data_IF_784777696892
#
_entry.id   IF_784777696892
#
_cell.length_a   1.000
_cell.length_b   1.000
_cell.length_c   1.000
_cell.angle_alpha   90.00
_cell.angle_beta   90.00
_cell.angle_gamma   90.00
#
_symmetry.space_group_name_H-M   'P 1'
#
loop_
_entity.id
_entity.type
_entity.pdbx_description
1 polymer ?
#
# COMPACT_ATOMS: atom_id res chain seq x y z
N UNK A 1 35.31 18.58 -47.36
CA UNK A 1 34.99 17.17 -47.53
C UNK A 1 33.53 17.16 -46.97
N UNK A 2 32.63 16.19 -47.34
CA UNK A 2 31.26 16.33 -47.71
C UNK A 2 30.65 15.97 -46.84
N UNK A 3 29.25 15.99 -46.37
CA UNK A 3 28.21 16.07 -45.32
C UNK A 3 27.57 14.55 -45.67
N UNK A 4 27.38 13.99 -44.72
CA UNK A 4 26.02 13.17 -44.45
C UNK A 4 25.55 12.89 -43.23
N UNK A 5 24.37 13.73 -42.59
CA UNK A 5 22.98 13.36 -43.14
C UNK A 5 22.48 12.40 -42.13
N UNK A 6 21.97 12.50 -40.95
CA UNK A 6 20.31 11.95 -40.58
C UNK A 6 20.39 10.62 -40.16
N UNK A 7 19.39 10.52 -38.78
CA UNK A 7 18.36 10.33 -38.83
C UNK A 7 17.54 10.98 -37.26
N UNK A 8 16.52 11.82 -37.58
CA UNK A 8 15.64 12.31 -37.12
C UNK A 8 14.44 11.18 -37.38
N UNK A 9 13.51 10.70 -36.17
CA UNK A 9 12.59 10.52 -36.17
C UNK A 9 11.44 11.22 -35.25
N UNK A 10 10.98 12.48 -35.39
CA UNK A 10 10.13 13.06 -34.68
C UNK A 10 9.26 11.97 -34.27
N UNK A 11 8.90 11.50 -33.02
CA UNK A 11 7.28 10.88 -32.71
C UNK A 11 6.90 12.07 -31.71
N UNK A 12 6.41 13.39 -32.50
CA UNK A 12 5.75 14.30 -31.77
C UNK A 12 4.33 14.11 -32.78
N UNK A 13 3.50 13.23 -32.03
CA UNK A 13 2.11 12.82 -32.65
C UNK A 13 1.21 13.10 -31.24
N UNK A 14 0.47 14.03 -30.86
CA UNK A 14 -0.71 14.34 -30.49
C UNK A 14 -1.32 13.29 -29.25
N UNK A 15 -1.12 13.72 -28.34
CA UNK A 15 -1.77 13.13 -27.08
C UNK A 15 -1.47 13.99 -25.84
N UNK A 16 -1.29 14.72 -24.98
CA UNK A 16 -0.59 15.56 -24.14
C UNK A 16 -0.12 13.79 -23.05
N UNK A 17 1.37 13.45 -23.44
CA UNK A 17 1.26 12.41 -22.79
C UNK A 17 1.32 12.06 -21.19
N UNK A 18 0.63 11.55 -20.47
CA UNK A 18 0.42 11.57 -19.08
C UNK A 18 1.37 11.34 -18.20
N UNK A 19 2.01 13.05 -18.04
CA UNK A 19 3.21 12.57 -17.31
C UNK A 19 2.91 12.94 -15.74
N UNK A 20 3.41 12.12 -14.83
CA UNK A 20 3.39 12.05 -13.85
C UNK A 20 4.80 12.59 -12.65
N UNK A 21 4.60 12.95 -11.48
CA UNK A 21 5.73 13.15 -11.28
C UNK A 21 6.33 12.35 -9.96
N UNK A 22 6.04 11.24 -10.03
CA UNK A 22 6.60 10.07 -9.36
C UNK A 22 6.59 8.64 -10.84
N UNK A 23 7.32 7.47 -10.06
CA UNK A 23 7.72 6.62 -10.84
C UNK A 23 6.75 5.87 -11.31
N UNK A 24 5.73 5.30 -11.99
CA UNK A 24 5.20 4.26 -12.15
C UNK A 24 5.25 3.09 -13.03
N UNK A 25 5.31 1.98 -11.93
CA UNK A 25 5.21 0.30 -12.60
C UNK A 25 4.44 0.40 -13.77
N UNK A 26 4.92 -0.08 -14.95
CA UNK A 26 4.13 -0.37 -15.91
C UNK A 26 2.71 -1.45 -16.23
N UNK A 27 2.57 -2.04 -15.79
CA UNK A 27 1.23 -2.68 -14.98
C UNK A 27 0.31 -2.29 -14.58
N UNK A 28 0.77 -1.25 -13.00
CA UNK A 28 -0.34 -0.45 -12.56
C UNK A 28 -0.51 0.67 -13.90
N UNK A 29 0.03 1.42 -14.40
CA UNK A 29 0.57 2.26 -15.21
C UNK A 29 -0.53 1.78 -16.59
N UNK A 30 -0.72 0.63 -17.19
CA UNK A 30 -1.01 -0.04 -17.86
C UNK A 30 -2.85 -0.26 -17.88
N UNK A 31 -3.00 -0.55 -16.66
CA UNK A 31 -4.27 -0.29 -15.80
C UNK A 31 -4.89 0.67 -15.78
N UNK A 32 -4.23 1.92 -15.27
CA UNK A 32 -4.79 3.32 -15.59
C UNK A 32 -5.01 3.59 -16.77
N UNK A 33 -4.37 3.63 -17.41
CA UNK A 33 -4.58 3.91 -18.96
C UNK A 33 -5.26 3.36 -19.67
N UNK A 34 -6.11 2.14 -18.79
CA UNK A 34 -6.98 1.38 -19.63
C UNK A 34 -8.16 2.20 -18.94
N UNK A 35 -8.46 2.59 -18.44
CA UNK A 35 -9.56 3.54 -17.46
C UNK A 35 -9.90 5.19 -18.23
N UNK A 36 -8.42 5.33 -18.67
CA UNK A 36 -8.15 7.14 -19.22
C UNK A 36 -8.43 7.05 -20.67
N UNK A 37 -8.01 5.82 -21.18
CA UNK A 37 -8.19 6.13 -22.54
C UNK A 37 -8.81 6.70 -23.79
N UNK A 38 -9.13 7.25 -24.42
CA UNK A 38 -9.93 7.88 -25.08
C UNK A 38 -10.21 6.74 -26.36
N UNK A 39 -11.13 6.44 -26.75
CA UNK A 39 -10.40 5.38 -28.01
C UNK A 39 -11.98 5.77 -28.92
N UNK A 40 -13.51 5.96 -28.29
CA UNK A 40 -14.47 6.33 -28.71
C UNK A 40 -14.83 7.94 -29.26
N UNK A 41 -16.19 7.94 -29.90
CA UNK A 41 -17.07 9.46 -30.44
C UNK A 41 -17.67 9.58 -28.79
N UNK A 42 -17.51 8.94 -27.66
CA UNK A 42 -18.35 9.29 -26.74
C UNK A 42 -17.11 10.43 -25.70
N UNK A 43 -17.94 11.15 -24.87
CA UNK A 43 -17.00 11.65 -23.88
C UNK A 43 -16.13 10.92 -23.09
N UNK A 44 -15.03 11.42 -22.81
CA UNK A 44 -14.18 10.80 -22.33
C UNK A 44 -14.31 10.13 -20.64
N UNK A 45 -15.31 10.99 -19.97
CA UNK A 45 -16.01 11.11 -18.63
C UNK A 45 -17.08 9.34 -18.18
N UNK A 46 -17.89 9.68 -20.19
CA UNK A 46 -18.60 8.74 -19.52
C UNK A 46 -18.16 7.42 -20.47
N UNK A 47 -16.85 6.94 -21.27
CA UNK A 47 -15.58 6.19 -20.95
C UNK A 47 -15.43 5.63 -19.67
N UNK A 48 -14.59 7.30 -19.11
CA UNK A 48 -14.09 6.41 -17.87
C UNK A 48 -14.92 5.55 -16.67
N UNK A 49 -16.86 6.24 -16.89
CA UNK A 49 -17.96 5.37 -16.01
C UNK A 49 -18.03 4.00 -16.41
N UNK A 50 -18.24 3.72 -17.77
CA UNK A 50 -18.68 2.43 -18.69
C UNK A 50 -17.66 1.24 -18.00
N UNK A 51 -16.31 1.63 -18.11
CA UNK A 51 -15.24 1.17 -17.49
C UNK A 51 -15.00 0.76 -16.41
N UNK A 52 -15.50 1.69 -15.07
CA UNK A 52 -15.35 2.01 -13.35
C UNK A 52 -16.32 0.54 -13.40
N UNK A 53 -17.56 0.98 -14.42
CA UNK A 53 -18.74 -0.15 -14.05
C UNK A 53 -18.88 -1.41 -14.20
N UNK A 54 -17.75 -1.64 -15.62
CA UNK A 54 -17.33 -2.68 -15.73
C UNK A 54 -16.41 -3.43 -15.03
N UNK A 55 -15.51 -2.70 -14.16
CA UNK A 55 -14.78 -3.20 -13.19
C UNK A 55 -14.94 -3.60 -11.92
N UNK A 56 -15.98 -3.00 -11.93
CA UNK A 56 -17.23 -3.18 -10.35
C UNK A 56 -16.46 -1.64 -9.59
N UNK A 57 -15.90 -0.80 -9.96
CA UNK A 57 -15.86 0.22 -9.16
C UNK A 57 -16.60 1.51 -8.83
N UNK A 58 -17.89 1.29 -9.70
CA UNK A 58 -19.11 2.01 -9.76
C UNK A 58 -20.36 1.37 -9.49
N UNK A 59 -21.30 1.57 -9.10
CA UNK A 59 -22.54 0.64 -9.23
C UNK A 59 -23.04 0.45 -10.65
N UNK A 60 -23.78 -0.01 -11.79
CA UNK A 60 -24.11 -0.33 -12.84
C UNK A 60 -25.44 0.11 -12.98
N UNK A 61 -26.29 0.25 -11.55
CA UNK A 61 -27.65 0.47 -11.22
C UNK A 61 -27.50 1.17 -9.93
N UNK A 62 -28.33 2.01 -9.59
CA UNK A 62 -28.88 2.83 -8.78
C UNK A 62 -30.22 2.44 -8.55
N UNK A 63 -30.86 2.54 -7.00
CA UNK A 63 -32.79 2.73 -6.42
C UNK A 63 -32.26 4.17 -6.50
N UNK A 64 -33.90 4.63 -7.57
CA UNK A 64 -33.97 6.17 -7.03
C UNK A 64 -34.29 6.14 -5.58
N UNK A 65 -33.97 7.30 -5.22
CA UNK A 65 -34.38 8.14 -3.71
C UNK A 65 -35.07 7.92 -3.32
N UNK A 66 -36.76 8.04 -4.31
CA UNK A 66 -38.34 7.98 -4.23
C UNK A 66 -39.12 7.01 -4.45
N UNK A 67 -37.69 5.61 -4.90
CA UNK A 67 -38.45 4.11 -4.53
C UNK A 67 -39.97 3.92 -5.26
N UNK A 68 -40.30 4.76 -5.45
CA UNK A 68 -41.67 4.13 -7.03
C UNK A 68 -41.35 3.19 -7.89
N UNK A 69 -42.54 2.28 -7.96
CA UNK A 69 -42.46 0.94 -8.88
C UNK A 69 -41.64 1.60 -10.52
N UNK A 70 -42.59 2.84 -10.75
CA UNK A 70 -42.68 3.16 -12.17
C UNK A 70 -40.53 3.79 -12.21
N UNK A 71 -39.87 4.08 -11.40
CA UNK A 71 -38.87 4.56 -11.54
C UNK A 71 -37.54 3.58 -11.55
N UNK A 72 -37.41 4.47 -12.91
CA UNK A 72 -35.95 4.40 -13.86
C UNK A 72 -35.19 4.93 -13.65
N UNK A 73 -33.90 4.77 -13.49
CA UNK A 73 -32.98 5.90 -13.00
C UNK A 73 -31.46 5.25 -14.11
N UNK A 74 -31.07 5.91 -14.74
CA UNK A 74 -30.51 6.23 -15.83
C UNK A 74 -28.92 7.27 -15.66
N UNK A 75 -27.97 7.13 -16.44
CA UNK A 75 -26.69 8.29 -16.28
C UNK A 75 -27.04 8.80 -17.43
N UNK A 76 -26.80 10.23 -17.41
CA UNK A 76 -26.83 11.08 -18.22
C UNK A 76 -25.86 11.65 -18.05
N UNK A 77 -25.59 13.08 -19.14
CA UNK A 77 -24.80 13.91 -19.22
C UNK A 77 -24.77 15.34 -17.89
N UNK A 78 -24.41 16.37 -17.69
CA UNK A 78 -24.56 16.78 -16.36
C UNK A 78 -23.61 17.86 -16.31
N UNK A 79 -23.71 19.03 -15.82
CA UNK A 79 -22.61 20.49 -15.54
C UNK A 79 -22.65 19.82 -13.99
N UNK A 80 -22.07 18.96 -13.76
CA UNK A 80 -21.34 18.31 -12.41
C UNK A 80 -19.80 18.45 -12.68
N UNK A 81 -18.80 17.69 -11.36
CA UNK A 81 -17.51 17.70 -11.58
C UNK A 81 -17.36 16.83 -12.49
N UNK A 82 -17.69 15.22 -12.22
CA UNK A 82 -17.86 14.33 -13.44
C UNK A 82 -18.64 14.01 -14.84
N UNK A 83 -19.15 15.62 -14.88
CA UNK A 83 -19.85 15.71 -16.19
C UNK A 83 -21.03 14.75 -16.45
N UNK A 84 -21.35 13.78 -15.51
CA UNK A 84 -22.60 12.69 -15.31
C UNK A 84 -23.17 12.63 -14.06
N UNK A 85 -24.26 12.53 -14.03
CA UNK A 85 -25.21 11.72 -12.97
C UNK A 85 -25.87 11.00 -13.28
N UNK A 86 -26.30 10.31 -12.64
CA UNK A 86 -27.91 9.43 -12.25
C UNK A 86 -28.81 10.50 -12.13
N UNK A 87 -30.26 10.24 -13.10
CA UNK A 87 -31.44 10.59 -13.20
C UNK A 87 -32.89 9.98 -13.26
N UNK A 88 -33.62 9.79 -12.13
CA UNK A 88 -34.54 9.20 -12.42
C UNK A 88 -35.61 9.45 -13.45
N UNK A 89 -35.69 9.05 -14.88
CA UNK A 89 -36.79 9.44 -15.58
C UNK A 89 -38.27 9.99 -15.15
N UNK A 90 -38.51 8.76 -14.54
CA UNK A 90 -39.98 8.80 -14.11
C UNK A 90 -39.82 10.33 -12.81
N UNK A 91 -39.10 10.69 -11.74
CA UNK A 91 -39.57 11.48 -10.75
C UNK A 91 -38.54 12.45 -11.17
N UNK A 92 -37.59 12.32 -12.43
CA UNK A 92 -36.77 13.81 -12.36
C UNK A 92 -35.81 14.07 -10.98
N UNK A 93 -35.58 12.86 -9.80
CA UNK A 93 -34.36 13.06 -8.87
C UNK A 93 -33.22 12.57 -9.24
N UNK A 94 -32.20 13.13 -9.15
CA UNK A 94 -30.77 13.09 -9.36
C UNK A 94 -30.15 12.85 -8.22
N UNK A 95 -29.07 11.99 -8.76
CA UNK A 95 -27.68 11.45 -7.88
C UNK A 95 -26.56 11.94 -8.24
N UNK A 96 -25.75 12.06 -7.13
CA UNK A 96 -23.93 11.57 -8.04
C UNK A 96 -23.57 10.21 -8.55
N UNK A 97 -23.31 10.13 -9.51
CA UNK A 97 -22.57 8.84 -10.23
C UNK A 97 -22.09 8.09 -9.50
N UNK A 98 -21.13 8.45 -8.75
CA UNK A 98 -20.63 7.90 -7.42
C UNK A 98 -21.40 7.44 -6.54
N UNK A 99 -22.34 7.67 -6.24
CA UNK A 99 -23.77 7.26 -5.45
C UNK A 99 -23.22 5.38 -5.21
N UNK A 100 -22.92 5.23 -4.20
CA UNK A 100 -23.16 3.43 -3.95
C UNK A 100 -20.85 3.11 -4.00
N UNK A 101 -20.48 3.88 -3.73
CA UNK A 101 -19.21 4.09 -4.66
C UNK A 101 -17.61 4.39 -3.27
N UNK A 102 -16.85 4.23 -3.54
CA UNK A 102 -15.27 4.70 -2.85
C UNK A 102 -15.56 6.57 -3.38
N UNK A 103 -15.61 6.78 -4.24
CA UNK A 103 -15.67 8.32 -4.98
C UNK A 103 -16.55 9.23 -4.51
N UNK A 104 -17.62 8.59 -3.31
CA UNK A 104 -19.02 8.97 -3.03
C UNK A 104 -18.10 10.01 -1.93
N UNK A 105 -18.98 11.64 -1.70
CA UNK A 105 -18.44 12.82 -1.10
C UNK A 105 -17.09 13.16 -1.38
N UNK A 106 -16.24 12.14 -2.66
CA UNK A 106 -14.85 13.45 -2.55
C UNK A 106 -15.07 14.57 -3.50
N UNK A 107 -14.28 15.66 -3.21
CA UNK A 107 -14.12 17.21 -4.13
C UNK A 107 -13.59 16.65 -4.62
N UNK A 108 -13.21 15.90 -5.86
CA UNK A 108 -12.44 16.12 -6.75
C UNK A 108 -12.74 15.17 -7.98
N UNK A 109 -12.67 15.22 -9.23
CA UNK A 109 -12.98 14.04 -10.66
C UNK A 109 -12.84 13.00 -10.18
N UNK A 110 -13.51 11.68 -10.05
CA UNK A 110 -13.15 10.36 -10.71
C UNK A 110 -11.64 10.11 -10.82
N UNK A 111 -11.43 11.24 -11.97
CA UNK A 111 -10.27 10.62 -13.00
C UNK A 111 -9.06 11.41 -11.50
N UNK A 112 -9.23 12.42 -11.07
CA UNK A 112 -8.29 12.82 -10.29
C UNK A 112 -8.25 11.70 -8.77
N UNK A 113 -9.29 10.72 -8.16
CA UNK A 113 -9.22 10.23 -7.51
C UNK A 113 -8.59 8.92 -8.06
N UNK A 114 -8.36 8.50 -9.32
CA UNK A 114 -7.65 6.96 -9.98
C UNK A 114 -6.53 7.79 -10.08
N UNK A 115 -6.45 8.74 -10.00
CA UNK A 115 -4.23 9.50 -10.52
C UNK A 115 -3.85 9.42 -8.28
N UNK A 116 -4.95 10.18 -7.76
CA UNK A 116 -4.48 9.78 -6.67
C UNK A 116 -4.25 8.24 -5.74
N UNK A 117 -4.89 7.31 -6.25
CA UNK A 117 -5.12 6.31 -5.85
C UNK A 117 -3.39 5.71 -6.14
N UNK A 118 -3.57 5.73 -8.19
CA UNK A 118 -2.23 5.59 -8.07
C UNK A 118 -0.91 5.92 -7.58
N UNK A 119 -1.04 6.91 -7.64
CA UNK A 119 -0.23 7.67 -6.80
C UNK A 119 0.64 7.08 -5.20
N UNK A 120 -0.97 6.84 -4.81
CA UNK A 120 -0.72 6.33 -3.37
C UNK A 120 0.25 4.64 -3.38
N UNK A 121 -0.09 3.96 -4.71
CA UNK A 121 0.20 2.68 -4.78
C UNK A 121 1.69 2.60 -5.29
N UNK A 122 2.16 3.59 -5.54
CA UNK A 122 3.62 4.17 -6.15
C UNK A 122 4.65 4.56 -5.08
N UNK A 123 4.02 4.37 -4.04
CA UNK A 123 4.84 5.25 -2.55
C UNK A 123 4.99 6.68 -2.92
N UNK A 124 4.25 7.46 -3.92
CA UNK A 124 4.33 8.57 -4.29
C UNK A 124 4.14 9.80 -3.03
N UNK A 125 5.08 10.93 -2.71
CA UNK A 125 4.79 11.76 -1.64
C UNK A 125 3.38 12.58 -2.21
N UNK A 126 2.11 12.56 -1.01
CA UNK A 126 0.98 13.15 -1.12
C UNK A 126 0.94 14.41 -1.93
N UNK A 127 2.22 15.45 -0.99
CA UNK A 127 1.47 16.54 -1.33
C UNK A 127 2.22 16.88 -2.82
N UNK A 128 3.38 16.44 -3.49
CA UNK A 128 3.77 16.01 -4.90
C UNK A 128 3.15 15.97 -5.64
N UNK A 129 1.93 14.75 -5.35
CA UNK A 129 0.88 14.09 -6.35
C UNK A 129 -0.27 15.34 -6.47
N UNK A 130 -0.66 15.71 -4.87
CA UNK A 130 -1.92 16.63 -5.17
C UNK A 130 -1.50 17.70 -5.76
N UNK A 131 -0.34 18.27 -5.73
CA UNK A 131 -0.25 19.71 -6.66
C UNK A 131 -0.15 19.09 -7.83
N UNK A 132 0.74 18.17 -8.08
CA UNK A 132 0.70 18.09 -9.70
C UNK A 132 -0.95 17.92 -10.38
N UNK A 133 -1.47 16.95 -9.69
CA UNK A 133 -3.36 16.94 -10.31
C UNK A 133 -3.95 18.08 -9.59
N UNK A 134 -3.95 19.50 -8.94
CA UNK A 134 -5.04 20.07 -9.03
C UNK A 134 -5.91 19.47 -7.89
N UNK A 135 -5.73 18.83 -6.55
CA UNK A 135 -6.65 18.41 -5.98
C UNK A 135 -5.81 19.02 -3.97
N UNK A 136 -6.96 19.59 -3.90
CA UNK A 136 -6.95 20.05 -2.43
C UNK A 136 -6.44 19.33 -1.45
N UNK A 137 -5.33 19.58 -0.43
CA UNK A 137 -4.51 19.01 0.31
C UNK A 137 -5.71 17.57 1.81
N UNK A 138 -6.52 18.34 1.59
CA UNK A 138 -7.65 17.90 2.65
C UNK A 138 -8.30 16.66 1.62
N UNK A 139 -8.74 16.84 0.53
CA UNK A 139 -8.87 15.67 -0.66
C UNK A 139 -8.04 14.37 -0.49
N UNK A 140 -6.59 15.35 -0.64
CA UNK A 140 -5.82 14.27 -0.74
C UNK A 140 -5.57 13.32 0.23
N UNK A 141 -5.39 13.75 1.35
CA UNK A 141 -5.25 13.43 2.95
C UNK A 141 -6.92 12.03 2.62
N UNK A 142 -7.84 12.33 2.40
CA UNK A 142 -8.73 11.55 2.92
C UNK A 142 -9.08 10.53 1.59
N UNK A 143 -7.86 10.70 0.52
CA UNK A 143 -8.46 9.37 -0.38
C UNK A 143 -6.85 8.36 0.51
N UNK A 144 -5.84 9.26 0.98
CA UNK A 144 -4.79 8.39 1.44
C UNK A 144 -5.18 7.51 2.66
N UNK A 145 -5.65 8.02 3.32
CA UNK A 145 -6.45 7.78 4.55
C UNK A 145 -6.98 6.47 4.38
N UNK A 146 -8.25 7.07 3.66
CA UNK A 146 -8.88 5.38 3.46
C UNK A 146 -8.40 3.93 2.81
N UNK A 147 -7.68 4.24 1.76
CA UNK A 147 -6.64 3.37 1.18
C UNK A 147 -6.04 2.94 2.34
N UNK A 148 -4.88 3.59 3.09
CA UNK A 148 -3.99 3.27 4.14
C UNK A 148 -5.03 2.26 5.53
N UNK A 149 -6.14 2.53 5.42
CA UNK A 149 -7.21 1.79 6.54
C UNK A 149 -7.65 0.68 5.81
N UNK A 150 -8.07 0.58 4.22
CA UNK A 150 -8.32 -0.13 3.64
C UNK A 150 -6.86 -1.51 3.85
N UNK A 151 -6.12 -1.08 3.27
CA UNK A 151 -4.71 -1.71 3.41
C UNK A 151 -4.04 -2.54 4.59
N UNK A 152 -4.39 -1.54 5.53
CA UNK A 152 -3.87 -2.41 7.04
C UNK A 152 -5.36 -3.44 7.04
N UNK A 153 -6.60 -3.16 7.35
CA UNK A 153 -7.52 -4.07 7.20
C UNK A 153 -7.49 -5.16 6.17
N UNK A 154 -6.91 -5.28 5.00
CA UNK A 154 -6.56 -6.49 4.49
C UNK A 154 -5.24 -6.88 4.63
N UNK A 155 -3.62 -6.50 5.02
CA UNK A 155 -3.25 -6.86 5.15
C UNK A 155 -2.99 -8.06 6.88
N UNK A 156 -4.50 -7.31 7.70
CA UNK A 156 -4.30 -7.71 8.86
C UNK A 156 -4.96 -9.08 8.71
N UNK A 157 -5.49 -9.15 7.75
CA UNK A 157 -6.06 -10.86 7.66
C UNK A 157 -5.11 -11.72 6.76
N UNK A 158 -3.82 -11.44 6.74
CA UNK A 158 -2.83 -12.43 6.74
C UNK A 158 -1.60 -12.85 7.72
N UNK A 159 -1.64 -14.02 7.47
CA UNK A 159 -1.00 -14.16 8.76
C UNK A 159 0.50 -15.04 8.34
N UNK A 160 1.85 -14.85 8.43
CA UNK A 160 3.50 -15.58 8.64
C UNK A 160 3.11 -16.90 8.33
N UNK A 161 3.49 -17.88 7.54
CA UNK A 161 4.01 -19.46 7.58
C UNK A 161 3.38 -20.36 7.57
N UNK A 162 2.77 -20.96 8.41
CA UNK A 162 1.82 -22.48 8.44
C UNK A 162 2.44 -23.66 8.39
N UNK A 163 1.46 -24.93 8.49
CA UNK A 163 2.37 -25.67 8.19
C UNK A 163 3.50 -26.01 7.57
N UNK A 164 4.66 -26.53 7.92
CA UNK A 164 6.18 -26.82 7.10
C UNK A 164 7.12 -25.75 6.56
N UNK A 165 6.24 -24.42 7.18
CA UNK A 165 6.96 -23.33 7.30
C UNK A 165 7.99 -23.04 8.04
N UNK A 166 8.96 -22.05 7.65
CA UNK A 166 10.00 -21.57 8.33
C UNK A 166 9.59 -20.06 8.44
N UNK A 167 9.51 -19.17 9.88
CA UNK A 167 9.32 -17.75 9.92
C UNK A 167 10.43 -16.91 11.22
N UNK A 168 11.44 -16.16 9.67
CA UNK A 168 12.55 -15.47 10.72
C UNK A 168 11.69 -14.43 11.35
N UNK A 169 12.37 -14.16 12.09
CA UNK A 169 12.21 -12.89 13.77
C UNK A 169 13.76 -11.84 13.72
N UNK A 170 13.74 -11.25 13.61
CA UNK A 170 14.94 -10.10 13.86
C UNK A 170 14.46 -8.68 14.04
N UNK A 171 15.79 -8.27 14.80
CA UNK A 171 15.38 -6.69 15.45
C UNK A 171 16.30 -5.89 14.56
N UNK A 172 15.60 -4.88 14.08
CA UNK A 172 16.03 -3.63 13.31
C UNK A 172 16.35 -2.22 14.51
N UNK A 173 17.07 -1.45 14.57
CA UNK A 173 18.38 -1.74 13.41
C UNK A 173 19.57 -2.69 14.14
N UNK A 174 19.07 -3.28 15.90
CA UNK A 174 20.18 -4.25 16.05
C UNK A 174 21.06 -5.34 15.39
N UNK A 175 20.05 -6.07 14.65
CA UNK A 175 20.58 -6.77 13.33
C UNK A 175 21.56 -6.47 12.05
N UNK A 176 21.74 -4.94 12.18
CA UNK A 176 23.06 -4.05 11.39
C UNK A 176 23.99 -4.69 12.07
N UNK A 177 24.86 -5.20 11.46
CA UNK A 177 26.20 -5.43 12.15
C UNK A 177 27.52 -3.69 11.71
N UNK A 178 27.15 -3.30 12.54
CA UNK A 178 27.88 -1.63 12.97
C UNK A 178 29.36 -2.17 13.06
N UNK A 179 29.72 -2.09 11.60
CA UNK A 179 31.30 -2.76 12.11
C UNK A 179 32.43 -1.20 11.88
N UNK A 180 31.65 -0.09 11.87
CA UNK A 180 32.16 1.10 12.38
C UNK A 180 31.41 2.71 13.13
N UNK A 181 32.01 2.69 14.04
CA UNK A 181 31.37 3.53 15.22
C UNK A 181 31.09 5.47 14.48
N UNK A 182 32.23 5.15 13.42
CA UNK A 182 31.79 6.48 12.23
C UNK A 182 31.23 6.68 11.47
N UNK A 183 30.18 6.02 11.22
CA UNK A 183 28.93 6.16 10.28
C UNK A 183 28.34 7.11 11.04
N UNK A 184 28.00 8.69 10.61
CA UNK A 184 27.03 9.52 11.43
C UNK A 184 25.57 9.57 10.74
N UNK A 185 24.94 7.79 10.97
CA UNK A 185 23.66 7.70 10.82
C UNK A 185 23.27 7.79 11.77
N UNK A 186 22.08 8.93 12.07
CA UNK A 186 21.58 8.99 13.39
C UNK A 186 20.92 7.64 13.76
N UNK A 187 20.58 7.47 15.24
CA UNK A 187 20.33 6.12 15.54
C UNK A 187 18.70 6.59 15.30
N UNK A 188 18.29 5.03 14.28
CA UNK A 188 16.87 4.84 14.73
C UNK A 188 16.06 4.86 15.65
N UNK A 189 15.17 6.27 15.49
CA UNK A 189 14.12 6.15 17.04
C UNK A 189 13.52 5.03 17.47
N UNK A 190 13.32 4.12 16.64
CA UNK A 190 12.43 2.85 17.36
C UNK A 190 13.37 1.82 16.67
N UNK A 191 13.05 0.55 17.57
CA UNK A 191 13.68 -0.86 17.20
C UNK A 191 12.26 -1.24 16.35
N UNK A 192 12.00 -1.85 15.07
CA UNK A 192 11.47 -2.92 14.60
C UNK A 192 11.95 -3.92 14.88
N UNK A 193 10.60 -4.92 15.34
CA UNK A 193 10.49 -6.28 14.77
C UNK A 193 10.01 -6.52 13.59
N UNK A 194 11.24 -7.05 12.93
CA UNK A 194 10.60 -7.91 11.63
C UNK A 194 10.70 -9.28 11.26
N UNK A 195 9.48 -9.91 10.66
CA UNK A 195 8.95 -11.19 10.56
C UNK A 195 9.25 -11.11 8.70
N UNK A 196 9.46 -12.57 8.61
CA UNK A 196 10.14 -12.71 7.47
C UNK A 196 9.42 -14.27 7.42
N UNK A 197 8.71 -14.29 5.96
CA UNK A 197 7.96 -16.00 5.51
C UNK A 197 9.06 -16.31 4.52
N UNK A 198 9.65 -17.16 5.01
CA UNK A 198 10.47 -17.89 3.70
C UNK A 198 9.88 -18.80 2.89
N UNK A 199 8.66 -18.87 2.99
CA UNK A 199 8.10 -20.01 2.17
C UNK A 199 7.56 -19.20 0.45
N UNK A 200 7.35 -17.39 0.53
CA UNK A 200 7.03 -17.01 -0.25
C UNK A 200 8.54 -16.22 -0.80
N UNK A 201 8.64 -16.23 -2.39
CA UNK A 201 9.03 -15.10 -3.15
C UNK A 201 8.65 -14.64 -4.14
N UNK A 202 8.26 -13.69 -4.19
CA UNK A 202 8.95 -12.49 -3.01
C UNK A 202 8.65 -12.79 -1.84
N UNK A 203 10.02 -12.42 -0.82
CA UNK A 203 9.13 -12.96 0.34
C UNK A 203 8.10 -11.68 1.54
N UNK A 204 7.57 -12.20 2.03
CA UNK A 204 6.53 -11.62 2.73
C UNK A 204 6.88 -10.92 3.63
N UNK A 205 6.52 -10.12 4.34
CA UNK A 205 7.24 -9.67 5.87
C UNK A 205 5.74 -8.87 6.95
N UNK A 206 5.88 -9.31 8.06
CA UNK A 206 5.31 -8.16 8.81
C UNK A 206 6.80 -7.36 10.05
N UNK A 207 6.71 -6.09 10.05
CA UNK A 207 6.94 -5.00 10.49
C UNK A 207 6.30 -4.71 11.98
N UNK A 208 6.87 -4.39 12.72
CA UNK A 208 6.31 -3.94 14.00
C UNK A 208 7.29 -3.80 14.39
N UNK A 209 6.33 -1.48 14.83
CA UNK A 209 7.45 -0.37 15.38
C UNK A 209 7.39 -1.13 17.19
N UNK A 210 8.23 -1.67 17.93
CA UNK A 210 7.93 -1.47 19.13
C UNK A 210 7.87 -0.70 20.20
N UNK A 211 6.65 -0.86 20.88
CA UNK A 211 6.47 0.79 21.62
C UNK A 211 7.26 0.63 23.21
N UNK A 212 7.67 -0.22 23.47
CA UNK A 212 8.29 -0.14 24.49
C UNK A 212 10.14 1.31 25.03
N UNK A 213 10.28 1.36 23.32
CA UNK A 213 11.03 2.34 23.29
C UNK A 213 11.20 3.83 23.07
N UNK A 214 9.88 4.06 23.83
CA UNK A 214 9.41 5.94 23.81
C UNK A 214 10.55 6.08 25.56
N UNK A 215 10.73 4.98 26.75
CA UNK A 215 11.34 5.67 27.71
C UNK A 215 13.08 4.79 27.62
N UNK A 216 13.73 5.99 27.40
CA UNK A 216 15.38 5.22 27.82
C UNK A 216 15.34 5.87 29.16
N UNK A 217 15.05 4.54 29.94
CA UNK A 217 15.29 4.75 31.45
C UNK A 217 16.45 3.19 31.31
N UNK A 218 17.30 3.61 32.30
CA UNK A 218 18.57 2.27 32.78
C UNK A 218 18.13 0.98 32.51
N UNK A 219 18.71 -0.10 32.06
CA UNK A 219 18.54 -1.60 31.97
C UNK A 219 18.07 -1.99 33.33
N UNK A 220 16.95 -2.53 33.23
CA UNK A 220 15.80 -2.98 33.95
C UNK A 220 15.28 -4.08 33.61
N UNK A 221 15.42 -5.16 34.12
CA UNK A 221 14.85 -6.08 34.09
C UNK A 221 13.47 -6.69 33.86
N UNK A 222 12.43 -4.69 33.68
CA UNK A 222 11.73 -4.86 33.27
C UNK A 222 11.31 -4.77 32.36
N UNK A 223 11.96 -4.15 31.25
CA UNK A 223 11.91 -3.75 30.16
C UNK A 223 11.89 -4.90 28.85
N UNK A 224 13.25 -5.78 29.70
CA UNK A 224 13.05 -6.71 28.86
C UNK A 224 12.29 -7.92 29.04
N UNK A 225 11.10 -8.12 30.21
CA UNK A 225 9.85 -8.84 30.11
C UNK A 225 8.71 -7.81 29.35
N UNK A 226 8.87 -6.70 29.70
CA UNK A 226 7.67 -6.01 28.42
C UNK A 226 8.19 -6.59 26.97
N UNK A 227 9.63 -6.35 26.63
CA UNK A 227 9.73 -6.45 25.06
C UNK A 227 9.19 -7.68 24.70
N UNK A 228 9.85 -8.70 25.83
CA UNK A 228 9.59 -10.05 25.22
C UNK A 228 7.99 -10.25 25.36
N UNK A 229 7.40 -9.94 26.34
CA UNK A 229 5.61 -10.28 26.03
C UNK A 229 5.23 -8.98 24.72
N UNK A 230 5.92 -8.16 24.58
CA UNK A 230 5.50 -7.56 23.05
C UNK A 230 5.78 -8.28 22.18
N UNK A 231 7.05 -8.83 21.93
CA UNK A 231 7.42 -9.74 20.58
C UNK A 231 6.62 -11.04 21.08
N UNK A 232 6.12 -11.67 21.93
CA UNK A 232 4.95 -13.00 22.11
C UNK A 232 3.65 -12.73 21.78
N UNK A 233 3.83 -11.69 21.80
CA UNK A 233 2.14 -10.79 21.42
C UNK A 233 1.87 -10.66 19.63
N UNK A 234 2.97 -9.89 19.35
CA UNK A 234 3.06 -9.90 17.78
C UNK A 234 3.14 -11.32 17.01
N UNK A 235 4.45 -11.79 17.44
CA UNK A 235 4.41 -13.75 16.84
C UNK A 235 3.13 -14.07 16.94
N UNK A 236 2.58 -14.53 18.27
CA UNK A 236 0.87 -15.43 18.10
C UNK A 236 -0.32 -14.26 17.05
N UNK A 237 0.32 -12.90 16.75
CA UNK A 237 -1.20 -12.42 16.04
C UNK A 237 -0.47 -12.58 14.28
N UNK A 238 0.71 -12.40 14.28
CA UNK A 238 1.28 -12.22 12.88
C UNK A 238 1.59 -13.74 12.26
N UNK A 239 1.39 -14.71 12.83
CA UNK A 239 2.37 -16.11 12.52
C UNK A 239 1.00 -17.25 12.49
N UNK A 240 1.06 -18.15 11.73
CA UNK A 240 0.05 -19.20 11.69
C UNK A 240 0.54 -20.39 12.80
N UNK A 241 -0.60 -21.04 13.20
CA UNK A 241 -0.13 -22.22 14.36
C UNK A 241 0.82 -22.94 13.71
N UNK A 242 1.42 -23.84 14.14
CA UNK A 242 2.56 -24.80 13.14
C UNK A 242 3.86 -24.31 12.95
N UNK A 243 3.84 -22.83 12.55
CA UNK A 243 5.34 -22.42 11.88
C UNK A 243 6.34 -22.79 12.49
N UNK A 244 7.24 -23.19 12.13
CA UNK A 244 8.32 -22.97 12.84
C UNK A 244 9.18 -21.59 12.94
N UNK A 245 9.03 -21.03 14.37
CA UNK A 245 9.56 -19.79 14.34
C UNK A 245 10.87 -19.81 14.77
N UNK A 246 11.88 -18.76 13.77
CA UNK A 246 13.03 -18.58 13.93
C UNK A 246 13.60 -16.90 14.63
N UNK A 247 14.53 -17.13 15.44
CA UNK A 247 14.38 -15.97 16.34
C UNK A 247 16.00 -15.41 15.85
N UNK A 248 16.19 -13.89 15.64
CA UNK A 248 17.83 -13.70 15.18
C UNK A 248 18.42 -13.88 16.66
N UNK A 249 19.59 -13.09 16.81
CA UNK A 249 20.33 -12.83 17.99
C UNK A 249 20.19 -11.86 18.94
N UNK A 250 19.10 -10.59 18.33
CA UNK A 250 18.81 -9.52 18.95
C UNK A 250 16.92 -9.78 19.46
N UNK A 251 16.19 -10.45 19.41
CA UNK A 251 15.32 -11.14 19.68
C UNK A 251 15.32 -11.74 21.28
N UNK A 252 14.35 -11.11 21.98
CA UNK A 252 14.18 -12.12 23.10
C UNK A 252 14.05 -13.71 23.42
N UNK A 253 14.51 -14.51 23.96
CA UNK A 253 14.21 -16.34 23.75
C UNK A 253 12.79 -16.00 24.05
N UNK A 254 11.89 -16.77 22.96
CA UNK A 254 11.04 -17.01 23.65
C UNK A 254 10.34 -18.49 23.54
N UNK A 255 9.95 -19.23 24.51
CA UNK A 255 9.70 -20.53 24.57
C UNK A 255 8.54 -21.25 23.27
N UNK A 256 9.15 -21.83 22.63
CA UNK A 256 8.85 -23.02 21.86
C UNK A 256 9.14 -22.32 20.33
N UNK A 257 10.24 -21.43 20.36
CA UNK A 257 11.03 -20.90 19.40
C UNK A 257 12.37 -21.16 18.99
N UNK A 258 12.84 -21.01 17.88
CA UNK A 258 14.31 -21.96 17.41
C UNK A 258 15.28 -21.01 17.02
N UNK A 259 16.14 -21.36 17.69
CA UNK A 259 17.52 -20.13 17.34
C UNK A 259 18.16 -20.61 15.96
N UNK A 260 18.31 -19.09 15.29
CA UNK A 260 18.55 -18.84 13.90
C UNK A 260 20.09 -19.46 14.36
N UNK A 261 21.01 -20.08 15.09
CA UNK A 261 22.54 -20.93 15.02
C UNK A 261 22.10 -22.08 15.27
N UNK A 262 21.11 -22.70 15.73
CA UNK A 262 20.16 -23.92 14.99
C UNK A 262 19.89 -24.72 14.31
N UNK A 263 19.52 -23.56 13.62
CA UNK A 263 18.91 -23.24 12.13
C UNK A 263 19.77 -23.79 11.14
N UNK A 264 21.14 -22.46 11.39
CA UNK A 264 21.99 -22.17 10.16
C UNK A 264 23.02 -24.13 10.29
N UNK A 265 23.06 -24.80 11.68
CA UNK A 265 24.14 -25.80 11.54
C UNK A 265 23.34 -27.04 10.87
N UNK A 266 21.93 -26.81 10.05
CA UNK A 266 21.12 -27.68 9.20
C UNK A 266 21.41 -27.20 7.75
N UNK A 267 21.70 -25.65 7.25
CA UNK A 267 21.74 -25.01 6.34
C UNK A 267 23.65 -25.16 5.51
N UNK A 268 23.34 -25.70 4.28
CA UNK A 268 24.66 -25.14 3.50
C UNK A 268 24.98 -23.74 3.72
N UNK A 269 26.36 -23.40 2.66
CA UNK A 269 26.64 -21.73 2.82
C UNK A 269 26.12 -20.80 2.32
N UNK A 270 25.20 -21.64 1.22
CA UNK A 270 24.49 -20.39 0.32
C UNK A 270 23.03 -20.08 0.72
N UNK A 271 22.42 -20.95 1.51
CA UNK A 271 21.30 -20.74 2.25
C UNK A 271 21.80 -19.73 3.53
N UNK A 272 22.70 -20.29 4.21
CA UNK A 272 23.36 -19.49 5.45
C UNK A 272 23.92 -18.21 5.25
N UNK A 273 24.04 -17.86 4.14
CA UNK A 273 23.88 -16.26 3.36
C UNK A 273 22.57 -15.83 2.96
N UNK A 274 22.06 -16.52 2.35
CA UNK A 274 20.53 -15.96 2.10
C UNK A 274 19.69 -15.68 3.48
N UNK A 275 19.61 -16.40 4.25
CA UNK A 275 19.13 -16.10 5.62
C UNK A 275 19.63 -15.11 6.56
N UNK A 276 20.81 -14.72 6.70
CA UNK A 276 21.48 -13.92 7.17
C UNK A 276 21.64 -12.36 6.24
N UNK A 277 21.24 -12.41 5.12
CA UNK A 277 21.54 -11.03 4.61
C UNK A 277 20.47 -10.93 3.22
N UNK A 278 20.07 -12.01 2.26
CA UNK A 278 19.38 -11.40 0.94
C UNK A 278 17.85 -11.32 1.69
N UNK A 279 17.52 -12.43 2.33
CA UNK A 279 15.84 -11.93 3.03
C UNK A 279 15.65 -10.89 3.74
N UNK A 280 16.50 -10.74 4.23
CA UNK A 280 16.04 -9.01 4.71
C UNK A 280 16.29 -7.82 4.00
N UNK A 281 16.61 -7.56 2.51
CA UNK A 281 17.03 -7.06 2.02
C UNK A 281 15.82 -5.77 1.56
N UNK A 282 14.77 -6.15 1.37
CA UNK A 282 13.33 -5.09 1.17
C UNK A 282 12.77 -5.05 2.12
N UNK A 283 12.70 -5.86 3.48
CA UNK A 283 12.53 -5.41 5.14
C UNK A 283 13.37 -4.29 5.50
N UNK A 284 15.11 -4.11 5.27
CA UNK A 284 15.89 -3.28 6.11
C UNK A 284 15.54 -1.91 4.69
N UNK A 285 15.33 -1.99 3.86
CA UNK A 285 15.15 -1.04 3.00
C UNK A 285 13.87 0.37 3.33
N UNK A 286 12.83 -0.40 3.67
CA UNK A 286 11.80 0.27 4.24
C UNK A 286 11.92 0.77 5.34
N UNK A 287 12.36 -0.27 6.41
CA UNK A 287 12.81 0.17 7.58
C UNK A 287 13.68 1.38 7.47
N UNK A 288 15.02 1.41 6.40
CA UNK A 288 15.28 2.60 6.11
C UNK A 288 14.53 3.77 5.76
N UNK A 289 14.09 3.62 4.93
CA UNK A 289 12.93 4.71 4.56
C UNK A 289 11.99 5.31 5.57
N UNK A 290 11.55 4.54 6.21
CA UNK A 290 10.53 4.82 7.55
C UNK A 290 11.42 5.85 8.63
N UNK A 291 12.71 6.33 8.70
CA UNK A 291 13.36 6.96 9.03
C UNK A 291 12.94 8.50 9.13
N UNK A 292 12.40 8.53 7.64
CA UNK A 292 12.21 10.36 6.93
C UNK A 292 10.75 10.71 8.07
N UNK A 293 10.21 9.82 8.15
CA UNK A 293 8.33 10.17 9.25
C UNK A 293 8.73 10.39 10.28
N UNK A 294 9.88 10.42 10.87
CA UNK A 294 10.26 10.78 12.12
C UNK A 294 11.07 11.97 12.66
N UNK A 295 11.58 13.34 11.33
CA UNK A 295 11.92 14.05 11.25
C UNK A 295 11.17 14.98 11.93
N UNK A 296 12.05 15.71 12.82
CA UNK A 296 11.23 16.57 14.16
C UNK A 296 10.58 16.04 15.46
N UNK A 297 9.98 14.94 15.36
CA UNK A 297 9.04 14.51 16.11
C UNK A 297 9.49 13.13 16.45
N UNK A 298 10.46 13.31 17.97
CA UNK A 298 11.07 11.56 18.33
C UNK A 298 9.87 10.76 19.31
N UNK A 299 9.21 11.44 19.96
CA UNK A 299 8.19 10.37 20.84
C UNK A 299 6.82 9.84 20.20
N UNK A 300 6.27 10.67 18.96
CA UNK A 300 4.59 10.79 18.45
C UNK A 300 4.93 10.22 16.35
N UNK A 301 6.02 9.58 16.19
CA UNK A 301 5.89 9.41 15.32
C UNK A 301 5.80 7.66 14.88
N UNK A 302 5.77 7.01 16.66
CA UNK A 302 5.82 5.16 16.12
C UNK A 302 4.19 4.68 15.54
N UNK A 303 3.53 5.23 15.43
CA UNK A 303 2.44 5.55 14.64
C UNK A 303 1.69 5.12 13.56
N UNK A 304 2.45 6.36 12.96
CA UNK A 304 2.95 7.00 11.42
C UNK A 304 3.72 6.09 10.77
N UNK A 305 4.98 5.33 11.59
CA UNK A 305 5.77 4.48 11.13
C UNK A 305 5.17 3.41 10.82
N UNK A 306 4.42 2.53 11.85
CA UNK A 306 3.49 1.82 12.03
C UNK A 306 3.06 1.66 10.68
N UNK A 307 2.14 2.68 10.42
CA UNK A 307 1.05 2.92 8.92
C UNK A 307 1.92 2.70 7.97
N UNK A 308 3.26 3.44 7.95
CA UNK A 308 3.67 3.71 6.95
C UNK A 308 4.36 2.18 6.74
N UNK A 309 4.72 1.16 7.18
CA UNK A 309 5.57 0.15 7.31
C UNK A 309 4.45 -1.46 7.23
N UNK A 310 3.29 -0.96 7.24
CA UNK A 310 2.19 -1.93 7.17
C UNK A 310 1.78 -1.52 5.44
N UNK A 311 1.87 -0.87 5.14
CA UNK A 311 1.08 -0.26 4.19
C UNK A 311 2.19 -0.57 2.76
N UNK A 312 3.88 -0.14 3.06
CA UNK A 312 4.84 -0.47 2.23
C UNK A 312 5.03 -1.70 2.24
N UNK A 313 4.78 -3.04 3.44
CA UNK A 313 5.11 -4.28 3.29
C UNK A 313 3.94 -5.15 2.71
N UNK A 314 2.64 -4.51 2.43
CA UNK A 314 1.80 -4.61 1.51
C UNK A 314 1.70 -4.55 -0.26
N UNK A 315 2.19 -3.22 -0.44
CA UNK A 315 2.68 -3.19 -1.57
C UNK A 315 3.80 -3.97 -1.76
N UNK A 316 4.75 -4.44 -1.23
CA UNK A 316 6.02 -5.37 -1.75
C UNK A 316 5.05 -6.64 -2.23
N UNK A 317 4.62 -7.00 -1.55
CA UNK A 317 3.70 -8.42 -1.81
C UNK A 317 3.10 -8.53 -3.27
N UNK A 318 2.78 -6.87 -4.05
CA UNK A 318 1.83 -7.26 -5.10
C UNK A 318 2.98 -6.65 -6.22
N UNK A 319 3.92 -5.75 -5.70
CA UNK A 319 4.55 -5.14 -6.81
C UNK A 319 3.80 -4.28 -8.10
N UNK A 320 4.12 -4.81 -9.14
CA UNK A 320 3.43 -4.19 -10.62
C UNK A 320 1.75 -4.35 -10.73
N UNK A 321 1.25 -5.44 -9.71
CA UNK A 321 0.02 -5.54 -10.06
C UNK A 321 -0.86 -4.79 -8.94
N UNK A 322 -0.21 -3.85 -7.67
CA UNK A 322 -0.40 -3.80 -6.37
C UNK A 322 -1.57 -2.51 -6.89
N UNK A 323 -2.34 -1.63 -7.92
CA UNK A 323 -3.01 -0.63 -8.10
C UNK A 323 -4.62 -1.96 -8.26
N UNK A 324 -4.25 -2.82 -9.42
CA UNK A 324 -5.03 -3.66 -9.49
C UNK A 324 -5.65 -4.60 -8.27
N UNK A 325 -4.61 -4.73 -7.65
CA UNK A 325 -5.04 -5.55 -6.24
C UNK A 325 -5.90 -4.78 -5.43
N UNK A 326 -5.55 -3.23 -5.06
CA UNK A 326 -6.43 -2.34 -4.08
C UNK A 326 -7.71 -1.95 -4.49
N UNK A 327 -7.82 -1.72 -6.36
CA UNK A 327 -8.65 -1.49 -6.65
C UNK A 327 -10.16 -2.14 -6.46
N UNK A 328 -9.15 -3.33 -6.47
CA UNK A 328 -10.59 -4.84 -6.80
C UNK A 328 -10.83 -4.57 -4.41
N UNK A 329 -10.26 -4.54 -3.70
CA UNK A 329 -10.49 -4.38 -2.43
C UNK A 329 -11.66 -3.45 -2.30
N UNK A 330 -11.21 -2.17 -3.08
CA UNK A 330 -12.76 -1.18 -2.95
C UNK A 330 -13.82 -1.62 -3.69
N UNK A 331 -13.70 -1.90 -4.49
CA UNK A 331 -14.75 -2.62 -5.23
C UNK A 331 -15.65 -3.45 -4.16
N UNK A 332 -15.08 -4.47 -3.43
CA UNK A 332 -15.52 -5.29 -2.31
C UNK A 332 -16.04 -4.53 -1.50
N UNK A 333 -14.91 -3.64 -1.20
CA UNK A 333 -15.40 -3.18 0.63
C UNK A 333 -17.09 -1.87 0.01
N UNK A 334 -16.77 -1.08 -1.16
CA UNK A 334 -17.82 -0.19 -0.99
C UNK A 334 -18.95 -0.77 -2.47
N UNK A 335 -19.09 -1.11 -3.36
CA UNK A 335 -19.95 -1.45 -4.50
C UNK A 335 -19.98 -2.72 -4.64
N UNK A 336 -19.86 -3.69 -4.10
CA UNK A 336 -20.51 -5.28 -4.28
C UNK A 336 -22.11 -5.33 -3.74
N UNK A 337 -22.20 -4.95 -2.82
CA UNK A 337 -23.71 -4.52 -1.67
C UNK A 337 -24.19 -3.78 -2.80
N UNK A 338 -24.10 -3.02 -3.79
CA UNK A 338 -25.06 -2.87 -5.22
C UNK A 338 -25.28 -3.05 -6.49
N UNK A 339 -24.68 -4.55 -6.76
CA UNK A 339 -24.91 -5.15 -8.03
C UNK A 339 -25.19 -6.29 -7.30
N UNK A 340 -25.66 -6.40 -6.49
CA UNK A 340 -26.71 -7.31 -5.96
C UNK A 340 -28.33 -7.25 -6.25
#
# INVERSE_FOLDING_TARGET
>A
MEADSTTVSNYEDSKAAVSFPFSVCPGNFSLYKEFISNNSQKSVECQIVERLQKFGLLPIMVKCPISKPDCRVVCKQARVIDRVQWICESCGKRQPIRTGSFFFKLQCSIQQVLQMTLAWCEDADMTVAAQHFDIKPRVASSIYDRLDELAIKELSKYKLGGENSVVLAEMYPDCLNRLSPDTTEQPHVHRILMLADTKHIPTYYRLHVVKGDLKKFEHDSAEDEILKSEVEMVLANATEPQSMIVLGNNVPSIEGCTSFQHLVQHCDVDMQRFLSSRVWRQALALCSASRDLCVGMSAVCAVTVQRYLDIASFRLRYGDGFYGHMLRIVCREFTDGYNE
#
